data_IF_918540116539
#
_entry.id   IF_918540116539
#
_cell.length_a   1.000
_cell.length_b   1.000
_cell.length_c   1.000
_cell.angle_alpha   90.00
_cell.angle_beta   90.00
_cell.angle_gamma   90.00
#
_symmetry.space_group_name_H-M   'P 1'
#
loop_
_entity.id
_entity.type
_entity.pdbx_description
1 polymer ?
#
# COMPACT_ATOMS: atom_id res chain seq x y z
N UNK A 1 -12.87 0.19 -21.13
CA UNK A 1 -11.81 0.20 -19.80
C UNK A 1 -12.96 0.52 -18.92
N UNK A 2 -13.65 -0.60 -18.34
CA UNK A 2 -14.78 0.33 -17.37
C UNK A 2 -14.31 0.61 -16.15
N UNK A 3 -14.64 2.11 -15.29
CA UNK A 3 -13.85 2.43 -14.19
C UNK A 3 -15.42 2.13 -13.34
N UNK A 4 -15.10 1.09 -12.44
CA UNK A 4 -15.55 0.69 -11.65
C UNK A 4 -16.34 1.84 -10.34
N UNK A 5 -17.61 2.19 -10.99
CA UNK A 5 -18.24 2.87 -9.95
C UNK A 5 -18.55 2.39 -9.09
N UNK A 6 -17.60 3.08 -7.90
CA UNK A 6 -17.48 2.82 -6.58
C UNK A 6 -18.89 3.72 -5.97
N UNK A 7 -20.47 2.38 -5.53
CA UNK A 7 -21.20 3.44 -4.88
C UNK A 7 -20.58 3.98 -3.16
N UNK A 8 -20.85 5.43 -3.06
CA UNK A 8 -20.74 5.93 -1.78
C UNK A 8 -21.14 4.96 -0.80
N UNK A 9 -20.66 4.48 0.15
CA UNK A 9 -20.70 3.73 1.46
C UNK A 9 -21.75 4.90 2.24
N UNK A 10 -22.65 3.82 2.48
CA UNK A 10 -23.65 4.60 3.93
C UNK A 10 -22.95 5.13 4.99
N UNK A 11 -23.41 5.35 5.69
CA UNK A 11 -22.66 6.25 7.42
C UNK A 11 -23.01 4.74 7.79
N UNK A 12 -23.52 3.92 7.86
CA UNK A 12 -23.40 2.82 8.58
C UNK A 12 -22.44 1.89 8.40
N UNK A 13 -22.00 1.76 7.14
CA UNK A 13 -20.56 1.14 6.51
C UNK A 13 -19.56 2.18 6.62
N UNK A 14 -19.18 3.34 6.70
CA UNK A 14 -18.61 4.08 6.85
C UNK A 14 -17.85 3.56 8.79
N UNK A 15 -18.93 4.14 9.48
CA UNK A 15 -18.18 3.27 11.38
C UNK A 15 -17.85 1.90 10.88
N UNK A 16 -18.61 0.99 10.33
CA UNK A 16 -17.85 0.04 10.44
C UNK A 16 -16.71 -0.68 9.49
N UNK A 17 -16.39 0.07 8.79
CA UNK A 17 -15.08 0.67 8.32
C UNK A 17 -13.84 1.08 8.88
N UNK A 18 -14.55 2.04 10.01
CA UNK A 18 -13.27 3.12 10.75
C UNK A 18 -12.96 1.55 11.95
N UNK A 19 -14.03 1.31 12.75
CA UNK A 19 -13.68 0.25 13.29
C UNK A 19 -12.77 -0.98 13.10
N UNK A 20 -12.89 -1.63 11.53
CA UNK A 20 -12.28 -2.44 11.03
C UNK A 20 -10.50 -2.28 10.67
N UNK A 21 -10.35 -0.94 10.41
CA UNK A 21 -9.10 -0.83 10.49
C UNK A 21 -8.55 0.37 11.28
N UNK A 22 -9.17 0.28 12.59
CA UNK A 22 -8.65 1.05 13.59
C UNK A 22 -8.79 2.41 13.15
N UNK A 23 -9.51 3.16 12.94
CA UNK A 23 -9.31 4.52 12.31
C UNK A 23 -10.52 5.43 13.45
N UNK A 24 -9.57 6.37 13.66
CA UNK A 24 -10.73 7.45 14.54
C UNK A 24 -11.40 8.59 13.88
N UNK A 25 -12.76 8.92 14.57
CA UNK A 25 -12.85 10.46 14.15
C UNK A 25 -11.50 11.68 13.90
N UNK A 26 -10.78 11.63 14.35
CA UNK A 26 -9.40 12.24 14.37
C UNK A 26 -8.60 12.10 13.16
N UNK A 27 -8.90 11.12 12.68
CA UNK A 27 -8.18 10.80 11.44
C UNK A 27 -8.42 11.80 10.00
N UNK A 28 -9.52 12.71 10.00
CA UNK A 28 -10.64 12.89 9.15
C UNK A 28 -10.31 12.13 7.96
N UNK A 29 -11.04 10.80 7.81
CA UNK A 29 -11.52 10.24 6.52
C UNK A 29 -12.47 10.24 5.68
N UNK A 30 -12.20 10.86 4.81
CA UNK A 30 -13.23 10.99 3.78
C UNK A 30 -13.71 9.81 2.56
N UNK A 31 -14.32 9.87 2.04
CA UNK A 31 -14.64 9.13 0.90
C UNK A 31 -14.86 9.88 0.12
N UNK A 32 -14.03 9.07 -1.44
CA UNK A 32 -14.13 9.72 -2.89
C UNK A 32 -15.29 10.17 -3.23
N UNK A 33 -15.86 11.59 -3.71
CA UNK A 33 -16.94 11.49 -4.64
C UNK A 33 -16.69 10.96 -5.69
N UNK A 34 -17.57 10.94 -6.29
CA UNK A 34 -17.63 10.25 -7.76
C UNK A 34 -16.76 10.87 -8.77
N UNK A 35 -16.10 9.91 -9.46
CA UNK A 35 -15.36 10.49 -10.57
C UNK A 35 -13.88 11.11 -9.97
N UNK A 36 -13.75 10.73 -8.74
CA UNK A 36 -12.22 11.58 -8.03
C UNK A 36 -11.21 10.51 -8.06
N UNK A 37 -9.69 10.85 -8.28
CA UNK A 37 -9.04 10.17 -9.07
C UNK A 37 -7.99 10.13 -7.17
N UNK A 38 -8.01 8.97 -7.12
CA UNK A 38 -6.89 8.57 -6.11
C UNK A 38 -5.55 9.38 -6.00
N UNK A 39 -5.18 10.14 -7.17
CA UNK A 39 -3.87 10.84 -7.86
C UNK A 39 -3.90 12.09 -7.60
N UNK A 40 -5.48 12.71 -7.05
CA UNK A 40 -6.13 13.93 -6.77
C UNK A 40 -6.76 13.96 -5.59
N UNK A 41 -5.92 13.43 -4.56
CA UNK A 41 -6.92 14.16 -3.00
C UNK A 41 -7.36 15.36 -3.08
N UNK A 42 -8.15 15.86 -1.93
CA UNK A 42 -8.38 16.83 -1.35
C UNK A 42 -7.00 17.65 -0.97
N UNK A 43 -7.06 19.41 -0.98
CA UNK A 43 -5.61 19.59 0.04
C UNK A 43 -5.36 18.97 1.08
N UNK A 44 -4.51 18.69 1.73
CA UNK A 44 -3.64 18.53 2.52
C UNK A 44 -4.41 16.69 3.07
N UNK A 45 -4.93 16.03 2.21
CA UNK A 45 -5.29 14.70 2.11
C UNK A 45 -4.28 13.73 0.98
N UNK A 46 -4.37 12.56 2.02
CA UNK A 46 -3.96 11.19 1.23
C UNK A 46 -4.68 10.43 0.93
N UNK A 47 -4.73 9.81 -0.34
CA UNK A 47 -5.46 9.21 -1.23
C UNK A 47 -5.01 7.39 -0.62
N UNK A 48 -6.17 6.92 -0.42
CA UNK A 48 -5.53 5.01 -0.10
C UNK A 48 -6.53 4.42 -0.52
N UNK A 49 -6.19 3.42 -1.35
CA UNK A 49 -7.17 2.16 -1.17
C UNK A 49 -7.44 1.29 -0.13
N UNK A 50 -8.93 1.09 -0.09
CA UNK A 50 -9.13 0.41 0.93
C UNK A 50 -8.40 -1.13 1.48
N UNK A 51 -8.54 -2.15 0.31
CA UNK A 51 -7.37 -2.76 -0.22
C UNK A 51 -5.82 -3.32 0.42
N UNK A 52 -5.34 -1.38 0.63
CA UNK A 52 -4.41 -1.39 1.20
C UNK A 52 -4.42 -1.26 2.71
N UNK A 53 -5.46 -1.54 3.22
CA UNK A 53 -5.56 -1.97 5.04
C UNK A 53 -5.86 -3.09 4.61
N UNK A 54 -6.19 -4.08 3.61
CA UNK A 54 -6.30 -5.41 3.52
C UNK A 54 -5.12 -6.13 3.19
N UNK A 55 -3.94 -5.40 3.36
CA UNK A 55 -2.83 -5.59 2.78
C UNK A 55 -1.87 -5.44 3.98
N UNK A 56 -2.73 -5.20 4.98
CA UNK A 56 -2.26 -4.72 6.20
C UNK A 56 -1.20 -3.43 6.57
N UNK A 57 -1.19 -2.21 5.42
CA UNK A 57 -1.73 -0.83 6.50
C UNK A 57 -1.87 -0.71 7.62
N UNK A 58 -1.32 0.08 8.47
CA UNK A 58 -1.65 0.64 9.47
C UNK A 58 -1.12 1.81 9.93
N UNK A 59 -2.05 2.59 10.95
CA UNK A 59 -2.21 4.08 10.68
C UNK A 59 -1.96 4.03 12.22
N UNK A 60 -0.81 5.19 12.71
CA UNK A 60 0.54 6.32 11.76
C UNK A 60 1.15 4.73 11.78
N UNK A 61 2.12 5.09 10.55
CA UNK A 61 2.93 3.87 9.73
C UNK A 61 4.29 3.99 11.35
N UNK A 62 5.38 3.11 11.00
CA UNK A 62 5.86 2.62 12.27
C UNK A 62 7.18 3.77 11.32
N UNK A 63 7.82 3.87 11.82
CA UNK A 63 9.11 4.47 11.51
C UNK A 63 9.80 4.09 10.31
N UNK A 64 9.90 2.80 9.97
CA UNK A 64 10.37 1.72 9.65
C UNK A 64 9.77 2.07 8.02
N UNK A 65 8.35 2.10 7.99
CA UNK A 65 7.57 2.42 6.79
C UNK A 65 7.50 3.29 6.36
N UNK A 66 8.14 4.69 7.21
CA UNK A 66 7.75 6.19 7.06
C UNK A 66 9.31 6.13 6.10
N UNK A 67 10.40 5.46 6.79
CA UNK A 67 11.32 5.70 6.05
C UNK A 67 12.34 4.91 4.69
N UNK A 68 11.22 3.90 4.43
CA UNK A 68 11.40 3.38 2.92
C UNK A 68 10.76 4.33 2.47
N UNK A 69 9.31 4.97 2.75
CA UNK A 69 8.73 5.75 1.35
C UNK A 69 9.57 6.99 1.17
N UNK A 70 9.85 7.57 2.45
CA UNK A 70 10.87 8.65 2.42
C UNK A 70 12.26 8.63 1.45
N UNK A 71 13.05 7.27 1.20
CA UNK A 71 13.63 6.87 1.00
C UNK A 71 13.46 6.93 -0.43
N UNK A 72 12.55 5.55 -0.96
CA UNK A 72 11.89 5.39 -2.54
C UNK A 72 11.11 6.77 -2.83
N UNK A 73 11.05 8.15 -2.11
CA UNK A 73 10.35 9.42 -3.16
C UNK A 73 9.03 9.26 -3.41
N UNK A 74 8.56 7.91 -2.65
CA UNK A 74 6.94 7.80 -3.02
C UNK A 74 6.58 8.06 -2.05
N UNK A 75 5.13 8.43 -2.15
CA UNK A 75 3.89 8.76 -1.18
C UNK A 75 2.60 7.42 -1.07
N UNK A 76 2.58 7.11 -0.24
CA UNK A 76 1.44 6.25 0.54
C UNK A 76 0.50 5.57 -0.64
N UNK A 77 -0.15 6.99 -1.40
CA UNK A 77 -0.60 6.49 -2.15
C UNK A 77 -0.19 6.07 -4.27
N UNK A 78 0.76 5.57 -3.57
CA UNK A 78 1.69 5.37 -4.98
C UNK A 78 1.81 3.93 -4.53
N UNK A 79 1.54 3.19 -3.74
CA UNK A 79 1.71 1.74 -3.50
C UNK A 79 0.65 0.89 -3.62
N UNK A 80 1.17 0.09 -4.49
CA UNK A 80 -0.12 -0.88 -4.98
C UNK A 80 -0.20 -2.17 -3.19
N UNK A 81 -1.09 -2.26 -3.18
CA UNK A 81 -1.27 -3.44 -2.12
C UNK A 81 -0.43 -4.64 -2.00
N UNK A 82 -0.16 -5.14 -3.08
CA UNK A 82 0.80 -5.85 -3.12
C UNK A 82 2.65 -5.43 -2.40
N UNK A 83 2.70 -4.34 -2.67
CA UNK A 83 3.52 -3.73 -2.31
C UNK A 83 4.06 -3.64 -0.77
N UNK A 84 2.55 -2.71 0.09
CA UNK A 84 2.45 -2.68 1.34
C UNK A 84 2.23 -4.25 1.96
N UNK A 85 1.84 -5.26 1.24
CA UNK A 85 1.75 -6.49 1.85
C UNK A 85 3.53 -7.13 1.77
N UNK A 86 4.10 -6.83 0.78
CA UNK A 86 5.09 -7.42 0.77
C UNK A 86 5.87 -6.83 1.95
N UNK A 87 5.95 -5.50 2.05
CA UNK A 87 7.07 -4.52 3.36
C UNK A 87 5.95 -4.94 4.86
N UNK A 88 5.19 -5.25 4.82
CA UNK A 88 4.83 -5.42 6.15
C UNK A 88 5.00 -7.14 6.55
N UNK A 89 4.99 -7.86 5.36
CA UNK A 89 5.64 -9.26 5.90
C UNK A 89 7.31 -9.65 5.56
N UNK A 90 7.49 -8.28 5.72
CA UNK A 90 9.23 -8.18 5.67
C UNK A 90 9.83 -7.51 6.99
N UNK A 91 8.58 -6.99 7.14
CA UNK A 91 8.61 -6.45 8.98
C UNK A 91 8.68 -7.25 10.11
N UNK A 92 7.49 -8.20 9.48
CA UNK A 92 6.97 -8.95 10.78
C UNK A 92 8.48 -10.14 10.45
N UNK A 93 8.67 -10.41 9.35
CA UNK A 93 10.09 -11.79 9.32
C UNK A 93 11.30 -10.59 10.62
N UNK A 94 11.57 -9.99 10.16
CA UNK A 94 12.45 -9.09 11.18
C UNK A 94 11.90 -8.85 12.60
N UNK A 95 10.89 -8.98 13.13
CA UNK A 95 10.57 -8.94 14.09
C UNK A 95 10.92 -10.08 15.23
N UNK A 96 9.74 -11.35 14.31
CA UNK A 96 9.70 -12.39 14.34
C UNK A 96 11.52 -13.18 14.82
N UNK A 97 12.86 -12.36 14.15
CA UNK A 97 13.52 -13.24 14.60
C UNK A 97 14.70 -12.26 15.35
N UNK A 98 13.92 -11.28 16.13
CA UNK A 98 14.94 -10.26 16.59
C UNK A 98 15.37 -9.37 16.17
N UNK A 99 15.49 -8.80 14.64
CA UNK A 99 16.14 -7.94 13.76
C UNK A 99 15.01 -7.06 13.63
N UNK A 100 15.87 -5.83 13.96
CA UNK A 100 15.25 -4.46 13.49
C UNK A 100 15.20 -4.43 12.04
N UNK A 101 13.71 -3.68 11.87
CA UNK A 101 13.85 -3.75 10.08
C UNK A 101 14.62 -2.19 10.20
N UNK A 102 15.12 -2.15 8.73
CA UNK A 102 15.61 -1.04 8.33
C UNK A 102 16.06 -0.94 6.56
N UNK A 103 15.70 0.26 6.18
CA UNK A 103 15.98 0.46 4.94
C UNK A 103 17.02 -0.30 4.49
N UNK A 104 17.98 -0.37 4.70
CA UNK A 104 19.45 -1.10 3.97
C UNK A 104 19.06 -2.79 3.72
N UNK A 105 18.71 -3.31 5.15
CA UNK A 105 18.21 -4.77 5.39
C UNK A 105 16.92 -4.91 4.58
N UNK A 106 16.07 -3.98 4.18
CA UNK A 106 15.08 -4.40 3.39
C UNK A 106 15.40 -4.25 1.87
N UNK A 107 16.19 -3.27 1.77
CA UNK A 107 16.85 -2.97 0.12
C UNK A 107 17.43 -4.61 -0.52
N UNK A 108 18.53 -4.81 0.10
CA UNK A 108 19.21 -6.02 -0.03
C UNK A 108 18.46 -7.47 -0.08
N UNK A 109 17.53 -7.66 0.88
CA UNK A 109 16.61 -8.85 0.81
C UNK A 109 16.05 -8.98 -0.16
N UNK A 110 15.11 -7.71 -0.60
CA UNK A 110 14.42 -7.64 -1.90
C UNK A 110 15.02 -7.38 -3.27
N UNK A 111 16.43 -7.45 -2.87
CA UNK A 111 17.14 -7.32 -3.93
C UNK A 111 17.96 -8.79 -4.26
N UNK A 112 18.51 -9.34 -3.52
CA UNK A 112 18.27 -10.91 -3.57
C UNK A 112 17.11 -11.78 -3.80
N UNK A 113 16.05 -11.57 -3.15
CA UNK A 113 14.88 -12.16 -3.39
C UNK A 113 14.60 -11.52 -5.11
N UNK A 114 14.82 -10.70 -5.69
CA UNK A 114 14.58 -10.82 -7.15
C UNK A 114 15.55 -10.89 -8.30
N UNK A 115 17.24 -11.62 -7.68
CA UNK A 115 17.64 -11.86 -8.63
C UNK A 115 17.90 -13.10 -8.75
N UNK A 116 17.39 -14.47 -7.98
CA UNK A 116 16.66 -15.27 -7.90
C UNK A 116 15.89 -16.37 -8.49
N UNK A 117 14.99 -15.08 -9.15
CA UNK A 117 13.82 -15.63 -9.59
C UNK A 117 13.35 -14.93 -10.88
N UNK A 118 14.33 -14.70 -12.01
CA UNK A 118 13.91 -13.58 -12.89
C UNK A 118 14.13 -14.68 -14.25
N UNK A 119 12.81 -14.52 -14.85
CA UNK A 119 12.45 -14.88 -16.03
C UNK A 119 12.29 -14.33 -17.16
N UNK A 120 12.78 -14.04 -18.20
CA UNK A 120 12.70 -13.04 -19.59
C UNK A 120 11.81 -13.94 -20.42
N UNK A 121 11.04 -13.50 -21.09
CA UNK A 121 9.82 -14.58 -22.09
C UNK A 121 10.35 -13.30 -23.08
N UNK A 122 10.49 -14.00 -24.78
CA UNK A 122 10.34 -13.20 -25.91
C UNK A 122 8.72 -13.67 -26.73
N UNK A 123 8.08 -12.30 -26.75
CA UNK A 123 7.35 -12.58 -27.57
C UNK A 123 7.06 -14.04 -28.68
N UNK A 124 5.83 -14.50 -28.49
CA UNK A 124 5.82 -15.59 -29.49
C UNK A 124 5.80 -14.85 -31.22
N UNK A 125 6.64 -14.85 -31.85
CA UNK A 125 6.74 -14.48 -33.41
C UNK A 125 5.41 -15.46 -34.11
N UNK A 126 4.51 -14.18 -34.25
CA UNK A 126 3.02 -14.89 -35.28
C UNK A 126 3.97 -14.89 -36.56
N UNK A 127 3.67 -16.13 -37.35
CA UNK A 127 5.15 -16.64 -38.49
C UNK A 127 4.75 -15.81 -39.83
N UNK A 128 5.94 -15.70 -40.16
CA UNK A 128 5.98 -14.74 -41.43
C UNK A 128 5.32 -15.86 -42.59
#
# INVERSE_FOLDING_TARGET
MAIAQGSIPSSSEFVTLQEAYGLTPADGVEFPVSGSLITRPPPGKVGVYLKTFDAGLRLPLTDFREEILHRCGCSVQMLTPGAVHKVVAFEMICYANGIMPDYFVSYYFFQFAATNDRYTFSARRRGA
#
